data_IF_031057264014
#
_entry.id   IF_031057264014
#
_cell.length_a   1.000
_cell.length_b   1.000
_cell.length_c   1.000
_cell.angle_alpha   90.00
_cell.angle_beta   90.00
_cell.angle_gamma   90.00
#
_symmetry.space_group_name_H-M   'P 1'
#
loop_
_entity.id
_entity.type
_entity.pdbx_description
1 polymer ?
#
# COMPACT_ATOMS: atom_id res chain seq x y z
N UNK A 1 -42.43 -22.59 31.63
CA UNK A 1 -41.84 -23.46 30.45
C UNK A 1 -41.84 -22.63 29.27
N UNK A 2 -40.42 -22.93 28.66
CA UNK A 2 -39.34 -22.10 27.81
C UNK A 2 -39.68 -20.91 26.85
N UNK A 3 -39.67 -19.83 26.59
CA UNK A 3 -39.85 -19.79 25.56
C UNK A 3 -38.65 -19.48 24.37
N UNK A 4 -38.69 -20.18 23.15
CA UNK A 4 -37.74 -20.53 22.45
C UNK A 4 -37.80 -18.75 21.51
N UNK A 5 -36.04 -18.46 21.76
CA UNK A 5 -36.33 -17.28 20.78
C UNK A 5 -35.78 -17.71 19.57
N UNK A 6 -36.03 -17.67 18.40
CA UNK A 6 -35.82 -18.07 17.09
C UNK A 6 -34.76 -16.66 17.30
N UNK A 7 -33.44 -17.22 16.59
CA UNK A 7 -32.43 -15.87 16.07
C UNK A 7 -32.49 -16.27 14.45
N UNK A 8 -32.99 -15.32 13.98
CA UNK A 8 -32.75 -15.28 12.62
C UNK A 8 -31.14 -14.63 11.92
N UNK A 9 -30.75 -15.93 11.20
CA UNK A 9 -29.03 -15.52 10.89
C UNK A 9 -29.77 -14.61 9.77
N UNK A 10 -29.45 -13.74 9.19
CA UNK A 10 -29.31 -12.94 7.98
C UNK A 10 -28.12 -13.17 7.48
N UNK A 11 -27.60 -13.77 7.14
CA UNK A 11 -27.00 -14.57 5.14
C UNK A 11 -26.94 -13.28 4.77
N UNK A 12 -26.18 -12.32 4.79
CA UNK A 12 -25.92 -11.32 3.75
C UNK A 12 -24.76 -12.13 2.29
N UNK A 13 -25.63 -11.85 1.26
CA UNK A 13 -24.86 -11.85 -0.28
C UNK A 13 -24.18 -11.65 -0.05
N UNK A 14 -22.32 -12.52 0.02
CA UNK A 14 -21.44 -11.29 -0.36
C UNK A 14 -21.42 -11.73 -1.60
N UNK A 15 -21.75 -10.75 -2.86
CA UNK A 15 -21.02 -10.78 -4.26
C UNK A 15 -19.61 -10.80 -4.34
N UNK A 16 -19.69 -12.13 -5.30
CA UNK A 16 -17.79 -12.41 -5.23
C UNK A 16 -17.53 -11.22 -6.53
N UNK A 17 -16.59 -10.50 -5.78
CA UNK A 17 -15.81 -9.57 -6.92
C UNK A 17 -15.38 -10.27 -8.36
N UNK A 18 -15.85 -10.32 -9.65
CA UNK A 18 -15.24 -10.54 -10.76
C UNK A 18 -13.57 -9.94 -10.90
N UNK A 19 -12.41 -10.37 -10.65
CA UNK A 19 -11.55 -9.86 -10.94
C UNK A 19 -10.66 -9.60 -12.04
N UNK A 20 -11.73 -10.91 -12.54
CA UNK A 20 -11.21 -11.05 -14.55
C UNK A 20 -12.02 -10.01 -15.26
N UNK A 21 -13.17 -9.30 -14.65
CA UNK A 21 -14.07 -8.58 -15.57
C UNK A 21 -13.96 -6.47 -15.10
N UNK A 22 -13.12 -6.79 -13.96
CA UNK A 22 -12.79 -5.12 -13.83
C UNK A 22 -12.65 -4.26 -14.36
N UNK A 23 -13.61 -3.25 -15.52
CA UNK A 23 -13.30 -2.43 -16.41
C UNK A 23 -11.80 -1.04 -15.62
N UNK A 24 -11.42 -1.08 -14.30
CA UNK A 24 -10.31 -0.52 -13.80
C UNK A 24 -8.78 -1.17 -14.19
N UNK A 25 -9.14 -2.52 -14.63
CA UNK A 25 -8.47 -3.27 -14.98
C UNK A 25 -7.56 -3.48 -16.45
N UNK A 26 -6.94 -2.51 -17.12
CA UNK A 26 -6.39 -2.74 -18.43
C UNK A 26 -5.67 -3.89 -18.87
N UNK A 27 -5.07 -4.45 -18.09
CA UNK A 27 -4.11 -5.62 -18.03
C UNK A 27 -4.71 -6.87 -17.13
N UNK A 28 -4.06 -7.83 -17.32
CA UNK A 28 -4.18 -9.29 -16.29
C UNK A 28 -4.06 -8.96 -14.70
N UNK A 29 -5.82 -8.75 -14.25
CA UNK A 29 -5.56 -8.79 -12.83
C UNK A 29 -4.86 -9.85 -12.12
N UNK A 30 -3.97 -9.68 -10.99
CA UNK A 30 -3.39 -10.55 -10.55
C UNK A 30 -4.17 -11.78 -9.58
N UNK A 31 -5.57 -11.35 -9.65
CA UNK A 31 -6.04 -12.31 -8.79
C UNK A 31 -7.18 -12.85 -9.81
N UNK A 32 -7.10 -12.56 -11.11
CA UNK A 32 -7.80 -12.86 -12.22
C UNK A 32 -7.43 -14.76 -12.30
N UNK A 33 -8.31 -15.65 -12.44
CA UNK A 33 -7.95 -17.54 -12.09
C UNK A 33 -6.99 -17.47 -11.73
N UNK A 34 -6.64 -16.21 -10.58
CA UNK A 34 -5.69 -16.85 -9.45
C UNK A 34 -6.20 -17.79 -8.10
N UNK A 35 -5.91 -19.15 -8.02
CA UNK A 35 -6.12 -20.39 -7.36
C UNK A 35 -5.64 -19.60 -5.89
N UNK A 36 -4.18 -18.75 -5.69
CA UNK A 36 -3.87 -18.11 -4.72
C UNK A 36 -2.46 -19.63 -3.87
N UNK A 37 -2.61 -20.07 -5.34
CA UNK A 37 -1.12 -21.19 -4.87
C UNK A 37 0.05 -20.28 -5.10
N UNK A 38 1.08 -21.35 -4.62
CA UNK A 38 2.45 -20.52 -4.58
C UNK A 38 3.00 -20.99 -6.21
N UNK A 39 4.12 -19.80 -6.83
CA UNK A 39 4.51 -20.33 -8.11
C UNK A 39 5.37 -21.44 -8.01
N UNK A 40 5.27 -22.32 -9.59
CA UNK A 40 6.38 -23.50 -9.29
C UNK A 40 7.75 -22.69 -9.38
N UNK A 41 7.67 -21.54 -9.63
CA UNK A 41 9.29 -21.05 -9.05
C UNK A 41 9.20 -21.16 -7.45
N UNK A 42 8.58 -20.97 -6.80
CA UNK A 42 9.26 -20.61 -5.41
C UNK A 42 9.83 -21.80 -4.97
N UNK A 43 10.68 -21.60 -3.83
CA UNK A 43 11.35 -22.57 -3.28
C UNK A 43 10.54 -23.48 -2.26
N UNK A 44 10.27 -25.04 -1.94
CA UNK A 44 9.69 -25.82 -1.39
C UNK A 44 9.10 -25.69 0.04
N UNK A 45 10.08 -24.96 0.31
CA UNK A 45 9.78 -24.53 1.82
C UNK A 45 9.21 -22.99 2.25
N UNK A 46 8.39 -22.53 0.97
CA UNK A 46 7.80 -21.22 1.10
C UNK A 46 6.94 -21.16 2.60
N UNK A 47 6.50 -20.54 2.41
CA UNK A 47 5.55 -19.99 3.81
C UNK A 47 5.09 -18.85 3.51
N UNK A 48 3.90 -18.69 4.12
CA UNK A 48 3.27 -17.34 4.55
C UNK A 48 3.89 -16.99 5.65
N UNK A 49 4.10 -15.43 5.94
CA UNK A 49 3.79 -14.86 7.32
C UNK A 49 2.18 -14.63 7.51
N UNK A 50 2.16 -14.83 8.71
CA UNK A 50 1.14 -14.18 9.24
C UNK A 50 1.17 -12.88 9.50
N UNK A 51 0.98 -12.28 9.01
CA UNK A 51 0.69 -10.94 8.90
C UNK A 51 -0.16 -9.78 10.32
N UNK A 52 -1.35 -10.35 10.75
CA UNK A 52 -1.83 -9.67 11.95
C UNK A 52 -1.46 -9.43 12.78
N UNK A 53 -0.17 -10.13 13.26
CA UNK A 53 0.48 -9.35 14.23
C UNK A 53 1.64 -7.81 14.22
N UNK A 54 1.65 -7.67 12.61
CA UNK A 54 2.26 -6.90 11.85
C UNK A 54 1.53 -5.18 11.81
N UNK A 55 0.38 -5.71 11.15
CA UNK A 55 -0.22 -4.98 10.89
C UNK A 55 -0.62 -3.25 11.38
N UNK A 56 -0.56 -3.27 12.83
CA UNK A 56 -0.26 -2.23 13.41
C UNK A 56 1.14 -1.20 13.28
N UNK A 57 1.95 -2.39 13.67
CA UNK A 57 3.40 -1.87 13.42
C UNK A 57 3.83 -0.97 11.53
N UNK A 58 2.92 -1.63 10.93
CA UNK A 58 3.19 -1.06 9.21
C UNK A 58 2.36 0.28 9.33
N UNK A 59 0.78 0.13 9.74
CA UNK A 59 0.01 1.24 9.65
C UNK A 59 1.06 2.64 10.64
N UNK A 60 1.59 2.24 11.74
CA UNK A 60 1.93 3.08 12.24
C UNK A 60 3.05 3.91 11.68
N UNK A 61 4.20 2.89 10.97
CA UNK A 61 5.38 3.05 10.10
C UNK A 61 4.99 4.18 8.82
N UNK A 62 4.19 4.08 8.16
CA UNK A 62 3.19 4.84 7.15
C UNK A 62 2.94 6.17 7.74
N UNK A 63 1.89 5.75 8.58
CA UNK A 63 1.21 7.43 8.70
C UNK A 63 2.48 7.93 9.82
N UNK A 64 3.17 7.77 10.73
CA UNK A 64 4.59 8.58 11.35
C UNK A 64 5.80 8.90 10.15
N UNK A 65 5.91 8.57 9.21
CA UNK A 65 6.72 8.72 7.99
C UNK A 65 5.54 9.88 7.04
N UNK A 66 4.73 9.97 6.89
CA UNK A 66 3.43 10.77 6.01
C UNK A 66 3.01 11.85 7.26
N UNK A 67 3.24 11.69 8.34
CA UNK A 67 2.61 12.47 9.08
C UNK A 67 4.25 13.60 9.37
N UNK A 68 5.57 13.07 9.56
CA UNK A 68 6.98 13.71 9.00
C UNK A 68 6.23 14.92 8.05
N UNK A 69 6.72 14.13 6.92
CA UNK A 69 6.00 14.63 5.47
C UNK A 69 5.35 15.64 5.09
N UNK A 70 4.03 15.52 5.58
CA UNK A 70 3.08 16.42 6.06
C UNK A 70 3.43 17.83 6.44
N UNK A 71 3.76 17.47 7.85
CA UNK A 71 4.33 18.75 8.35
C UNK A 71 5.18 19.50 8.28
N UNK A 72 6.41 19.14 6.63
CA UNK A 72 7.48 20.17 6.65
C UNK A 72 8.44 19.28 7.20
N UNK A 73 8.32 18.26 8.33
CA UNK A 73 10.07 18.14 8.76
C UNK A 73 11.25 17.63 8.03
N UNK A 74 10.87 17.54 6.41
CA UNK A 74 11.79 16.98 5.45
C UNK A 74 12.43 18.20 4.90
N UNK A 75 13.83 18.19 4.73
CA UNK A 75 14.39 19.30 4.17
C UNK A 75 13.93 19.63 3.21
N UNK A 76 13.75 20.22 2.35
CA UNK A 76 13.54 20.47 0.87
C UNK A 76 12.34 20.26 0.05
N UNK A 77 11.12 19.63 1.11
CA UNK A 77 9.70 18.94 0.36
C UNK A 77 8.85 20.26 1.08
N UNK A 78 7.90 19.99 0.44
CA UNK A 78 6.67 21.04 0.87
C UNK A 78 6.08 20.77 1.75
N UNK A 79 5.51 21.28 2.94
CA UNK A 79 3.79 20.78 3.75
C UNK A 79 2.63 20.29 2.85
N UNK A 80 2.18 19.39 3.02
CA UNK A 80 1.28 18.84 2.54
C UNK A 80 -0.16 19.36 3.01
N UNK A 81 -1.23 19.88 2.05
CA UNK A 81 -2.22 20.70 2.77
C UNK A 81 -3.33 19.52 3.15
N UNK A 82 -3.48 18.43 2.31
CA UNK A 82 -4.89 17.39 2.36
C UNK A 82 -4.00 16.20 2.38
N UNK A 83 -3.22 15.99 2.90
CA UNK A 83 -2.41 14.38 3.20
C UNK A 83 -3.49 13.30 3.84
N UNK A 84 -3.97 11.93 3.60
CA UNK A 84 -4.76 11.62 4.10
C UNK A 84 -4.13 10.44 5.30
N UNK A 85 -4.60 9.61 6.68
CA UNK A 85 -4.04 9.06 7.48
C UNK A 85 -4.62 7.69 6.46
N UNK A 86 -3.83 6.31 6.90
CA UNK A 86 -4.14 5.38 6.24
C UNK A 86 -5.00 4.64 7.01
N UNK A 87 -5.25 3.49 6.66
CA UNK A 87 -5.98 2.55 7.17
C UNK A 87 -5.92 1.04 6.84
N UNK A 88 -5.80 -0.03 7.82
CA UNK A 88 -5.39 -1.61 7.01
C UNK A 88 -6.44 -1.67 6.15
N UNK A 89 -6.67 -2.51 5.00
CA UNK A 89 -7.43 -2.46 3.99
C UNK A 89 -6.83 -4.50 3.88
N UNK A 90 -7.92 -5.45 4.05
CA UNK A 90 -8.08 -6.64 4.02
C UNK A 90 -8.11 -7.38 2.57
N UNK A 91 -8.66 -6.44 1.82
CA UNK A 91 -8.99 -6.75 0.37
C UNK A 91 -7.32 -6.11 -0.66
N UNK A 92 -7.50 -5.18 -0.17
CA UNK A 92 -5.50 -5.06 -0.73
C UNK A 92 -4.49 -6.34 -0.01
N UNK A 93 -4.17 -6.59 0.72
CA UNK A 93 -3.49 -7.16 1.63
C UNK A 93 -3.63 -8.50 0.77
N UNK A 94 -4.99 -9.25 0.94
CA UNK A 94 -5.10 -10.64 0.16
C UNK A 94 -4.66 -10.08 -1.87
N UNK A 95 -5.28 -9.03 -2.29
CA UNK A 95 -4.44 -9.17 -3.57
C UNK A 95 -2.76 -9.14 -3.10
N UNK A 96 -2.18 -8.37 -2.53
CA UNK A 96 -1.03 -8.51 -2.31
C UNK A 96 -0.32 -9.90 -1.79
N UNK A 97 -1.60 -10.93 -1.70
CA UNK A 97 -0.98 -11.98 -1.17
C UNK A 97 -0.16 -12.85 -2.17
N UNK A 98 -1.33 -12.96 -3.23
CA UNK A 98 -1.43 -13.72 -4.38
C UNK A 98 0.01 -12.55 -5.22
N UNK A 99 0.65 -11.68 -4.94
CA UNK A 99 1.99 -11.32 -5.67
C UNK A 99 3.24 -12.05 -4.98
N UNK A 100 3.21 -11.79 -3.58
CA UNK A 100 3.88 -12.43 -2.73
C UNK A 100 4.19 -14.34 -2.88
N UNK A 101 3.21 -14.82 -3.10
CA UNK A 101 3.12 -15.95 -3.76
C UNK A 101 3.81 -16.52 -5.11
N UNK A 102 4.72 -15.37 -5.87
CA UNK A 102 5.49 -15.61 -7.01
C UNK A 102 7.05 -15.86 -6.46
N UNK A 103 7.02 -15.29 -5.06
CA UNK A 103 8.61 -15.36 -4.40
C UNK A 103 9.63 -14.26 -5.21
N UNK A 104 9.08 -13.54 -5.99
CA UNK A 104 9.83 -12.37 -6.39
C UNK A 104 9.32 -11.07 -6.04
N UNK A 105 10.00 -9.99 -6.07
CA UNK A 105 10.18 -8.76 -5.52
C UNK A 105 9.75 -7.93 -7.10
N UNK A 106 8.84 -8.29 -7.55
CA UNK A 106 8.17 -7.54 -9.41
C UNK A 106 6.77 -6.93 -9.02
N UNK A 107 6.52 -6.31 -9.92
CA UNK A 107 5.21 -5.68 -9.67
C UNK A 107 3.96 -6.47 -10.38
N UNK A 108 3.21 -6.59 -10.28
CA UNK A 108 2.25 -7.24 -10.72
C UNK A 108 1.66 -6.19 -11.78
N UNK A 109 0.90 -6.90 -13.06
CA UNK A 109 0.06 -5.60 -13.83
C UNK A 109 -1.01 -5.06 -13.41
N UNK A 110 -2.11 -5.48 -12.59
CA UNK A 110 -3.47 -4.90 -12.22
C UNK A 110 -3.87 -5.13 -11.07
N UNK A 111 -3.90 -5.00 -10.22
CA UNK A 111 -4.60 -5.01 -8.32
C UNK A 111 -5.70 -4.20 -8.17
N UNK A 112 -6.29 -3.46 -9.43
CA UNK A 112 -7.98 -2.86 -9.04
C UNK A 112 -8.71 -2.77 -8.32
N UNK A 113 -9.32 -2.64 -7.45
CA UNK A 113 -10.61 -3.16 -6.90
C UNK A 113 -11.78 -2.51 -7.05
N UNK A 114 -13.06 -2.30 -7.09
CA UNK A 114 -14.20 -1.46 -7.16
C UNK A 114 -13.81 -0.28 -6.27
N UNK A 115 -13.19 -0.05 -5.23
CA UNK A 115 -12.84 0.93 -4.31
C UNK A 115 -11.83 1.76 -4.67
N UNK A 116 -11.08 1.05 -5.09
CA UNK A 116 -9.76 1.52 -5.18
C UNK A 116 -9.08 1.55 -6.95
N UNK A 117 -9.64 2.13 -8.02
CA UNK A 117 -9.75 2.04 -9.33
C UNK A 117 -8.13 1.93 -9.59
N UNK A 118 -7.03 2.84 -8.91
CA UNK A 118 -5.75 3.04 -9.10
C UNK A 118 -4.97 1.77 -7.87
N UNK A 119 -4.82 1.18 -7.63
CA UNK A 119 -4.27 0.81 -7.02
C UNK A 119 -2.60 0.48 -6.91
N UNK A 120 -1.92 1.57 -6.19
CA UNK A 120 -0.56 1.22 -6.11
C UNK A 120 -0.06 0.53 -5.29
N UNK A 121 1.18 0.19 -5.98
CA UNK A 121 2.13 -1.12 -4.91
C UNK A 121 3.39 -0.86 -4.50
N UNK A 122 4.37 -1.62 -3.43
CA UNK A 122 5.33 -1.04 -3.27
C UNK A 122 5.52 -2.48 -3.09
N UNK A 123 7.31 -3.44 -3.70
CA UNK A 123 7.84 -4.35 -3.41
C UNK A 123 9.24 -4.50 -3.07
N UNK A 124 9.36 -5.05 -2.12
CA UNK A 124 10.56 -5.64 -1.61
C UNK A 124 11.14 -7.19 -1.23
N UNK A 125 12.61 -7.22 -1.72
CA UNK A 125 12.81 -8.23 -1.45
C UNK A 125 13.87 -8.20 -0.33
N UNK A 126 14.25 -9.17 1.07
CA UNK A 126 15.58 -8.80 1.40
C UNK A 126 15.95 -10.36 1.74
N UNK A 127 17.60 -10.37 1.66
CA UNK A 127 18.12 -11.10 1.86
C UNK A 127 19.43 -11.52 3.00
N UNK A 128 19.22 -12.45 4.01
CA UNK A 128 20.38 -12.73 4.25
C UNK A 128 21.30 -14.09 4.57
N UNK A 129 22.00 -14.11 5.23
CA UNK A 129 22.80 -15.32 5.59
C UNK A 129 22.95 -15.64 6.94
N UNK A 130 22.88 -17.14 7.37
CA UNK A 130 23.18 -17.12 8.70
C UNK A 130 21.56 -18.00 8.88
N UNK A 131 21.28 -18.00 10.44
CA UNK A 131 19.88 -18.33 11.10
C UNK A 131 19.14 -17.81 10.55
N UNK A 132 17.72 -18.53 9.76
CA UNK A 132 16.35 -17.96 9.83
C UNK A 132 16.17 -17.12 10.98
N UNK A 133 16.15 -17.43 12.09
CA UNK A 133 16.17 -16.56 12.96
C UNK A 133 16.62 -15.46 13.40
N UNK A 134 17.45 -15.03 12.79
CA UNK A 134 18.58 -13.74 13.13
C UNK A 134 17.55 -12.64 12.57
N UNK A 135 16.85 -12.59 12.41
CA UNK A 135 15.96 -11.48 11.93
C UNK A 135 14.43 -11.90 12.20
N UNK A 136 13.96 -10.95 13.24
CA UNK A 136 12.35 -10.91 12.95
C UNK A 136 11.63 -10.22 12.08
N UNK A 137 10.89 -11.26 11.79
CA UNK A 137 9.35 -10.36 11.08
C UNK A 137 9.09 -8.94 10.81
N UNK A 138 9.27 -8.53 12.07
CA UNK A 138 8.72 -6.75 12.43
C UNK A 138 10.32 -6.13 11.75
N UNK A 139 11.63 -6.73 12.19
CA UNK A 139 12.58 -6.08 12.10
C UNK A 139 13.03 -5.97 10.15
N UNK A 140 12.56 -7.09 9.48
CA UNK A 140 12.80 -6.89 8.22
C UNK A 140 11.92 -5.97 7.74
N UNK A 141 10.45 -6.20 8.16
CA UNK A 141 8.88 -5.38 7.38
C UNK A 141 9.72 -3.64 7.61
N UNK A 142 9.89 -3.57 9.12
CA UNK A 142 10.38 -1.62 9.19
C UNK A 142 11.62 -1.62 8.20
N UNK A 143 12.78 -2.57 8.39
CA UNK A 143 14.06 -1.89 7.46
C UNK A 143 13.53 -1.66 6.05
N UNK A 144 12.16 -2.39 5.13
CA UNK A 144 11.70 -2.40 3.89
C UNK A 144 10.97 -1.55 3.98
N UNK A 145 10.53 -1.21 4.98
CA UNK A 145 9.38 0.23 4.52
C UNK A 145 10.15 1.57 4.95
N UNK A 146 11.25 1.57 5.69
CA UNK A 146 12.15 2.21 5.58
C UNK A 146 12.87 2.54 4.16
N UNK A 147 13.54 2.05 3.92
CA UNK A 147 14.11 1.83 2.70
C UNK A 147 13.37 2.61 1.47
N UNK A 148 12.06 2.14 1.44
CA UNK A 148 11.30 2.83 0.55
C UNK A 148 10.98 4.02 0.84
N UNK A 149 11.25 4.79 2.02
CA UNK A 149 11.06 5.76 2.33
C UNK A 149 12.63 6.79 2.09
N UNK A 150 13.67 5.83 2.17
CA UNK A 150 14.93 6.50 1.98
C UNK A 150 15.26 7.06 0.49
N UNK A 151 14.32 6.46 -0.44
CA UNK A 151 14.22 7.32 -1.99
C UNK A 151 13.46 8.57 -2.12
N UNK A 152 13.18 9.51 -0.81
CA UNK A 152 13.04 10.57 -0.33
C UNK A 152 14.11 11.13 -0.86
N UNK A 153 15.55 10.76 -1.09
CA UNK A 153 16.65 11.42 -1.29
C UNK A 153 16.72 11.58 -2.49
N UNK A 154 15.85 11.03 -3.36
CA UNK A 154 15.80 11.23 -5.28
C UNK A 154 14.44 12.39 -5.96
N UNK A 155 13.72 12.52 -4.76
CA UNK A 155 12.72 13.51 -5.13
C UNK A 155 12.83 14.44 -4.99
N UNK A 156 11.71 15.48 -6.11
CA UNK A 156 12.28 17.34 -5.75
C UNK A 156 10.78 17.67 -5.78
N UNK A 157 11.08 18.90 -5.54
CA UNK A 157 9.50 20.11 -5.82
C UNK A 157 8.66 19.48 -6.80
N UNK A 158 9.66 19.43 -8.19
CA UNK A 158 8.79 19.59 -8.97
C UNK A 158 8.28 17.92 -9.53
N UNK A 159 9.02 17.16 -9.02
CA UNK A 159 8.53 15.36 -9.23
C UNK A 159 7.48 15.15 -8.10
N UNK A 160 7.05 15.96 -7.26
CA UNK A 160 5.91 16.27 -6.20
C UNK A 160 4.92 17.06 -6.72
N UNK A 161 5.08 17.96 -7.21
CA UNK A 161 4.17 18.83 -7.77
C UNK A 161 3.29 18.58 -9.79
N UNK A 162 4.43 17.83 -10.13
CA UNK A 162 3.32 17.27 -11.48
C UNK A 162 4.81 15.93 -11.43
N UNK A 163 3.65 14.35 -11.39
CA UNK A 163 4.47 12.95 -11.13
C UNK A 163 4.83 13.03 -12.98
N UNK A 164 6.60 13.02 -13.47
CA UNK A 164 6.54 12.91 -14.40
C UNK A 164 6.38 11.41 -15.20
N UNK A 165 6.00 11.31 -16.13
CA UNK A 165 6.03 9.49 -17.17
C UNK A 165 7.75 9.27 -16.84
N UNK A 166 8.79 10.13 -17.02
CA UNK A 166 9.99 9.67 -17.30
C UNK A 166 10.57 10.10 -15.85
N UNK A 167 10.99 8.74 -14.65
CA UNK A 167 11.83 9.13 -13.65
C UNK A 167 13.25 8.90 -13.89
N UNK A 168 14.02 10.05 -13.41
CA UNK A 168 15.42 9.83 -13.72
C UNK A 168 16.19 8.83 -12.23
N UNK A 169 15.19 8.77 -11.46
CA UNK A 169 15.40 7.27 -10.77
C UNK A 169 14.35 6.84 -10.45
N UNK A 170 14.25 5.34 -11.09
CA UNK A 170 12.50 4.57 -10.74
C UNK A 170 12.12 4.56 -9.48
N UNK A 171 13.24 4.42 -8.44
CA UNK A 171 12.83 4.26 -7.15
C UNK A 171 12.10 5.22 -6.44
N UNK A 172 12.56 6.53 -6.80
CA UNK A 172 11.55 7.26 -5.81
C UNK A 172 10.38 7.55 -6.00
N UNK A 173 9.57 6.74 -7.00
CA UNK A 173 7.94 5.79 -6.95
C UNK A 173 7.82 5.20 -5.63
N UNK A 174 8.90 4.88 -5.10
CA UNK A 174 8.46 3.96 -4.07
C UNK A 174 8.43 4.97 -2.31
N UNK A 175 9.25 5.80 -2.56
CA UNK A 175 8.79 7.06 -2.06
C UNK A 175 7.67 7.83 -2.09
N UNK A 176 7.23 8.02 -3.59
CA UNK A 176 6.19 8.90 -3.69
C UNK A 176 5.10 7.81 -3.43
N UNK A 177 4.49 6.86 -3.81
CA UNK A 177 3.24 6.18 -3.99
C UNK A 177 3.21 6.08 -2.00
N UNK A 178 4.08 6.02 -1.04
CA UNK A 178 4.26 6.05 0.40
C UNK A 178 3.79 7.29 1.02
N UNK A 179 3.77 8.75 0.51
CA UNK A 179 3.51 9.77 0.56
C UNK A 179 2.09 10.38 -0.34
N UNK A 180 1.68 9.50 -1.31
CA UNK A 180 0.46 9.91 -1.92
C UNK A 180 0.02 10.06 -0.95
N UNK A 181 -1.00 11.65 -1.54
CA UNK A 181 -2.30 12.65 -0.40
C UNK A 181 -3.26 11.50 -0.42
N UNK A 182 -3.68 11.26 -1.62
CA UNK A 182 -4.96 10.14 -1.53
C UNK A 182 -5.18 8.80 -1.07
N UNK A 183 -3.78 8.52 -0.74
CA UNK A 183 -3.98 7.05 -0.30
C UNK A 183 -4.60 7.01 1.27
N UNK A 184 -5.27 6.86 1.21
CA UNK A 184 -6.53 6.38 2.30
C UNK A 184 -6.61 4.91 2.85
N UNK A 185 -5.81 4.11 2.47
CA UNK A 185 -5.89 2.58 2.88
C UNK A 185 -4.27 1.81 2.09
N UNK A 186 -3.91 0.81 2.52
CA UNK A 186 -3.52 -0.14 2.90
C UNK A 186 -3.27 -1.46 3.10
N UNK A 187 -2.77 -2.31 2.73
CA UNK A 187 -2.78 -3.58 2.76
C UNK A 187 -1.51 -4.69 2.30
N UNK A 188 -0.78 -5.29 3.17
CA UNK A 188 0.43 -6.28 2.88
C UNK A 188 0.32 -7.39 3.17
N UNK A 189 1.23 -8.37 2.51
CA UNK A 189 1.61 -9.86 2.83
C UNK A 189 3.01 -10.00 2.57
N UNK A 190 3.43 -11.11 3.30
CA UNK A 190 4.67 -11.29 3.08
C UNK A 190 4.88 -13.25 3.18
N UNK A 191 5.92 -13.93 2.34
CA UNK A 191 6.38 -14.75 2.60
C UNK A 191 8.28 -15.28 2.59
N UNK A 192 8.40 -16.06 3.37
CA UNK A 192 9.85 -16.85 3.57
C UNK A 192 10.33 -17.77 3.08
N UNK A 193 11.10 -17.76 3.02
CA UNK A 193 11.99 -19.26 2.19
C UNK A 193 13.12 -18.77 2.05
N UNK A 194 13.91 -20.67 2.27
CA UNK A 194 15.22 -20.07 1.83
C UNK A 194 15.97 -20.77 0.39
N UNK A 195 16.68 -19.83 -0.01
CA UNK A 195 17.40 -20.27 -1.33
C UNK A 195 18.84 -19.74 -1.71
N UNK A 196 19.61 -20.41 -2.67
CA UNK A 196 21.11 -20.74 -3.10
C UNK A 196 21.90 -20.24 -1.45
N UNK A 197 21.58 -21.03 -0.06
CA UNK A 197 21.97 -20.44 1.29
C UNK A 197 21.92 -19.05 1.81
N UNK A 198 21.24 -18.84 1.06
CA UNK A 198 20.70 -17.21 1.91
C UNK A 198 18.79 -17.41 2.15
N UNK A 199 18.62 -16.87 3.30
CA UNK A 199 16.50 -16.62 3.69
C UNK A 199 16.55 -15.48 3.24
N UNK A 200 15.38 -15.40 2.69
CA UNK A 200 14.44 -14.82 2.04
C UNK A 200 13.45 -14.17 2.47
N UNK A 201 13.18 -12.50 2.75
CA UNK A 201 11.73 -12.27 2.81
C UNK A 201 11.47 -11.08 1.60
N UNK A 202 10.01 -11.66 1.05
CA UNK A 202 9.34 -10.91 -0.04
C UNK A 202 8.43 -10.19 0.89
N UNK A 203 8.01 -8.65 0.95
CA UNK A 203 7.24 -8.01 1.30
C UNK A 203 6.46 -7.17 -0.34
N UNK A 204 5.40 -7.80 -0.16
CA UNK A 204 4.53 -6.21 -1.06
C UNK A 204 3.49 -5.66 -0.37
N UNK A 205 3.44 -4.70 -0.32
CA UNK A 205 2.58 -3.33 -0.33
C UNK A 205 1.63 -2.93 -0.81
N UNK A 206 -0.05 -2.64 -0.66
CA UNK A 206 -0.64 -2.40 -1.86
C UNK A 206 -1.49 -1.36 -1.18
N UNK A 207 -1.46 -0.24 -2.11
CA UNK A 207 -2.23 1.33 -1.60
C UNK A 207 -3.51 1.52 -1.79
N UNK A 208 -4.71 1.96 -1.51
CA UNK A 208 -5.61 2.92 -2.13
C UNK A 208 -5.05 3.66 -3.64
N UNK A 209 -4.32 4.04 -3.74
CA UNK A 209 -3.86 4.78 -5.01
C UNK A 209 -2.61 4.20 -5.49
N UNK A 210 -1.92 5.39 -6.64
CA UNK A 210 -0.59 5.51 -6.85
C UNK A 210 -0.26 6.97 -7.27
N UNK A 211 0.71 6.94 -8.02
CA UNK A 211 1.07 8.00 -8.55
C UNK A 211 0.66 8.03 -10.14
N UNK A 212 -0.16 9.50 -10.12
CA UNK A 212 -0.38 9.38 -11.58
C UNK A 212 0.13 10.32 -12.26
N UNK A 213 0.90 9.95 -13.97
CA UNK A 213 1.88 10.94 -14.66
C UNK A 213 0.67 12.18 -14.45
N UNK A 214 1.45 13.57 -14.45
CA UNK A 214 0.92 15.00 -14.35
C UNK A 214 -0.23 15.16 -13.24
N UNK A 215 -0.08 14.29 -12.44
CA UNK A 215 -0.74 15.13 -11.37
C UNK A 215 0.08 15.37 -10.05
N UNK A 216 0.28 15.84 -9.07
CA UNK A 216 0.95 16.14 -7.57
C UNK A 216 0.33 14.62 -6.87
N UNK A 217 1.86 14.36 -6.54
CA UNK A 217 1.77 13.05 -5.42
C UNK A 217 1.17 14.21 -3.95
N UNK A 218 1.05 14.78 -3.71
CA UNK A 218 0.53 15.76 -2.62
C UNK A 218 0.38 17.35 -3.13
N UNK A 219 -0.62 17.88 -2.83
CA UNK A 219 -0.94 19.41 -2.62
C UNK A 219 0.07 20.31 -1.73
N UNK A 220 1.17 21.03 -2.24
CA UNK A 220 1.48 21.51 -1.22
C UNK A 220 0.78 22.45 -0.42
N UNK A 221 0.61 22.93 1.03
CA UNK A 221 0.10 23.96 1.19
C UNK A 221 0.83 25.16 2.71
N UNK A 222 0.82 26.27 3.63
CA UNK A 222 1.70 26.72 4.24
C UNK A 222 1.38 25.57 5.39
N UNK A 223 0.29 25.14 5.97
CA UNK A 223 -0.66 24.28 6.89
C UNK A 223 -0.99 23.33 6.65
N UNK A 224 -0.37 22.15 7.33
CA UNK A 224 -0.55 20.76 7.15
C UNK A 224 -2.45 21.05 7.51
N UNK A 225 -2.93 20.04 6.97
CA UNK A 225 -4.60 19.95 7.33
C UNK A 225 -4.91 21.14 7.17
N UNK A 226 -4.82 22.11 6.38
CA UNK A 226 -5.45 22.90 5.64
C UNK A 226 -6.64 22.74 4.50
N UNK A 227 -6.32 21.80 4.24
CA UNK A 227 -7.31 21.44 2.30
C UNK A 227 -8.11 19.94 2.64
N UNK A 228 -7.69 19.45 4.13
CA UNK A 228 -8.94 18.67 4.70
C UNK A 228 -10.19 18.81 4.26
N UNK A 229 -11.31 18.18 3.64
CA UNK A 229 -12.48 18.35 3.85
C UNK A 229 -13.70 17.82 4.61
N UNK A 230 -13.46 16.69 5.08
CA UNK A 230 -14.01 15.90 5.89
C UNK A 230 -13.88 17.00 7.59
N UNK A 231 -15.23 17.25 8.07
CA UNK A 231 -15.69 17.75 9.44
C UNK A 231 -14.30 17.90 10.36
N UNK A 232 -14.16 16.43 10.75
CA UNK A 232 -12.94 16.15 11.80
C UNK A 232 -11.52 16.76 11.21
N UNK A 233 -11.57 17.71 10.13
CA UNK A 233 -10.15 18.06 9.95
C UNK A 233 -8.89 16.93 10.45
N UNK A 234 -8.31 17.61 10.67
CA UNK A 234 -6.75 16.62 11.05
C UNK A 234 -7.22 14.92 12.23
N UNK A 235 -6.68 14.37 11.98
CA UNK A 235 -6.63 13.07 12.87
C UNK A 235 -5.93 13.72 13.92
N UNK A 236 -6.16 13.11 14.92
CA UNK A 236 -5.97 12.91 16.66
C UNK A 236 -4.11 12.41 16.94
N UNK A 237 -4.36 11.29 16.54
CA UNK A 237 -3.02 10.54 16.14
C UNK A 237 -1.65 11.43 15.61
N UNK A 238 -2.25 11.74 14.46
CA UNK A 238 -1.46 12.37 13.55
C UNK A 238 -1.60 13.41 12.85
N UNK A 239 -1.58 14.59 13.88
CA UNK A 239 -2.20 15.66 13.69
C UNK A 239 -1.92 17.04 12.47
N UNK A 240 -0.72 16.48 11.48
CA UNK A 240 -0.49 16.87 10.25
C UNK A 240 -0.95 15.86 8.70
N UNK A 241 -2.06 15.03 9.37
CA UNK A 241 -2.86 14.01 8.51
C UNK A 241 -4.29 14.78 8.60
N UNK A 242 -5.13 14.23 7.05
CA UNK A 242 -6.22 14.43 7.58
C UNK A 242 -7.07 13.31 8.51
N UNK A 243 -8.25 13.54 8.81
CA UNK A 243 -8.97 12.32 9.36
C UNK A 243 -8.72 10.89 8.59
N UNK A 244 -9.24 9.66 8.73
CA UNK A 244 -8.93 8.57 8.43
C UNK A 244 -10.17 8.46 7.35
N UNK A 245 -11.39 9.07 7.34
CA UNK A 245 -12.65 8.98 6.16
C UNK A 245 -12.47 10.22 5.96
N UNK A 246 -11.82 10.82 5.55
CA UNK A 246 -11.40 11.96 3.90
C UNK A 246 -11.60 11.59 3.09
N UNK A 247 -12.47 12.28 2.31
CA UNK A 247 -13.09 11.74 0.66
C UNK A 247 -12.11 12.01 -0.22
N UNK A 248 -11.26 11.37 -1.03
CA UNK A 248 -10.83 11.50 -2.25
C UNK A 248 -11.11 10.84 -3.65
N UNK A 249 -12.69 10.46 -3.63
CA UNK A 249 -12.76 9.46 -4.13
C UNK A 249 -12.42 8.45 -5.32
N UNK A 250 -11.19 7.84 -4.15
CA UNK A 250 -10.89 6.49 -4.84
C UNK A 250 -11.59 5.44 -5.81
N UNK A 251 -12.33 5.44 -6.28
CA UNK A 251 -13.12 4.59 -6.82
C UNK A 251 -13.41 4.60 -8.02
N UNK A 252 -13.01 6.34 -8.22
CA UNK A 252 -13.60 7.10 -9.69
C UNK A 252 -12.91 7.12 -10.65
N UNK A 253 -13.02 5.91 -11.58
CA UNK A 253 -12.24 5.79 -13.46
C UNK A 253 -12.11 7.22 -13.95
N UNK A 254 -11.14 7.85 -14.38
CA UNK A 254 -10.82 8.88 -14.97
C UNK A 254 -10.48 8.14 -16.50
N UNK A 255 -11.15 9.10 -17.30
CA UNK A 255 -10.70 8.92 -18.64
C UNK A 255 -9.16 9.47 -18.84
N UNK A 256 -8.39 8.21 -19.71
CA UNK A 256 -6.97 9.05 -20.70
C UNK A 256 -6.01 8.86 -19.13
N UNK A 257 -6.26 8.35 -17.82
CA UNK A 257 -5.29 8.64 -17.04
C UNK A 257 -4.20 7.62 -17.08
N UNK A 258 -2.83 8.17 -16.81
CA UNK A 258 -1.84 7.62 -16.84
C UNK A 258 -1.20 7.16 -15.68
N UNK A 259 -1.27 5.96 -15.03
CA UNK A 259 -0.46 5.71 -13.85
C UNK A 259 1.10 5.17 -13.94
N UNK A 260 1.91 4.75 -12.93
CA UNK A 260 2.95 3.92 -13.10
C UNK A 260 2.90 2.53 -12.34
#
# INVERSE_FOLDING_TARGET
MKVFLLMSVLVGLVASIDYCALPTCLDKHIACNNKGNFSENCPKDVREVNMQPHEKLILTLFNELRNTVAGGAIEGLPKAARMAKMTWCEELAHLALYNVKTCQSLPDKCRSTERFAYAGQNNAMFSYSGAESEYTDAEIIKEQIENWFKQRANASPEILASFPEDLPNKNVAKFTVAVAEKNTHLGCAAVRFSRDFYNHFVLTCNFATTNVIGQPVYTPGDKATSGCKNRYGAAFDYPNLCYAKEIYDNEKVVPDIKVL
#
